data_IF_095115918771
#
_entry.id   IF_095115918771
#
_cell.length_a   1.000
_cell.length_b   1.000
_cell.length_c   1.000
_cell.angle_alpha   90.00
_cell.angle_beta   90.00
_cell.angle_gamma   90.00
#
_symmetry.space_group_name_H-M   'P 1'
#
loop_
_entity.id
_entity.type
_entity.pdbx_description
1 polymer ?
#
# COMPACT_ATOMS: atom_id res chain seq x y z
N UNK A 1 19.22 -6.04 -8.68
CA UNK A 1 19.20 -4.32 -9.14
C UNK A 1 18.23 -3.97 -7.46
N UNK A 2 19.26 -3.04 -7.03
CA UNK A 2 18.00 -2.57 -6.33
C UNK A 2 16.60 -1.61 -6.45
N UNK A 3 15.48 -1.53 -6.79
CA UNK A 3 14.71 -0.93 -6.97
C UNK A 3 15.21 0.70 -6.95
N UNK A 4 14.78 1.33 -7.68
CA UNK A 4 15.39 3.28 -7.50
C UNK A 4 13.71 3.55 -6.38
N UNK A 5 14.08 3.74 -5.22
CA UNK A 5 12.85 4.12 -4.48
C UNK A 5 13.03 5.97 -3.79
N UNK A 6 13.70 6.45 -4.88
CA UNK A 6 14.48 7.95 -5.11
C UNK A 6 12.63 8.63 -5.25
N UNK A 7 11.41 8.30 -5.66
CA UNK A 7 10.07 8.89 -5.96
C UNK A 7 9.35 9.01 -4.40
N UNK A 8 9.26 7.59 -3.57
CA UNK A 8 9.10 7.41 -2.46
C UNK A 8 9.56 8.41 -1.34
N UNK A 9 10.54 8.89 -1.64
CA UNK A 9 10.78 9.98 -0.74
C UNK A 9 10.60 11.16 -0.76
N UNK A 10 9.48 11.81 -1.68
CA UNK A 10 9.67 12.84 -2.32
C UNK A 10 7.86 12.92 -2.22
N UNK A 11 7.64 11.69 -1.58
CA UNK A 11 5.28 11.98 -1.54
C UNK A 11 5.41 12.87 -0.71
N UNK A 12 4.55 13.63 -0.99
CA UNK A 12 3.50 14.20 0.27
C UNK A 12 3.00 13.41 0.78
N UNK A 13 3.48 13.49 2.46
CA UNK A 13 3.21 12.95 3.39
C UNK A 13 1.42 12.99 3.34
N UNK A 14 0.53 13.96 3.27
CA UNK A 14 -0.49 14.00 3.68
C UNK A 14 -1.17 13.03 2.94
N UNK A 15 -0.99 12.44 1.90
CA UNK A 15 -1.59 11.09 1.21
C UNK A 15 -1.45 10.29 1.91
N UNK A 16 -0.80 9.91 2.57
CA UNK A 16 -0.28 8.23 3.30
C UNK A 16 -1.22 8.71 4.65
N UNK A 17 -1.15 9.87 5.01
CA UNK A 17 -2.24 10.10 5.98
C UNK A 17 -3.72 9.74 6.39
N UNK A 18 -4.15 9.96 4.81
CA UNK A 18 -5.84 10.44 4.79
C UNK A 18 -6.48 8.65 5.64
N UNK A 19 -5.16 7.82 5.10
CA UNK A 19 -5.96 6.11 5.70
C UNK A 19 -6.46 6.24 7.71
N UNK A 20 -7.92 6.17 7.92
CA UNK A 20 -7.51 6.69 9.24
C UNK A 20 -8.07 4.51 9.54
N UNK A 21 -7.42 3.91 8.74
CA UNK A 21 -7.64 2.33 9.28
C UNK A 21 -8.76 1.51 9.22
N UNK A 22 -10.18 2.12 8.76
CA UNK A 22 -11.19 1.72 8.68
C UNK A 22 -12.02 0.42 8.31
N UNK A 23 -10.91 0.19 7.43
CA UNK A 23 -11.01 -1.12 6.55
C UNK A 23 -11.88 -1.31 5.18
N UNK A 24 -12.86 -0.30 5.34
CA UNK A 24 -13.96 0.03 4.05
C UNK A 24 -13.58 -0.67 2.62
N UNK A 25 -11.98 -0.46 2.35
CA UNK A 25 -11.18 -1.01 1.17
C UNK A 25 -10.71 -2.80 0.87
N UNK A 26 -11.17 -3.36 2.56
CA UNK A 26 -10.94 -4.51 2.71
C UNK A 26 -11.94 -5.92 1.81
N UNK A 27 -13.31 -5.50 1.84
CA UNK A 27 -13.64 -6.77 0.96
C UNK A 27 -14.22 -6.33 -0.44
N UNK A 28 -13.93 -4.74 -1.39
CA UNK A 28 -13.88 -4.67 -2.13
C UNK A 28 -12.63 -5.07 -3.53
N UNK A 29 -11.04 -5.36 -2.43
CA UNK A 29 -10.08 -5.09 -2.81
C UNK A 29 -10.02 -6.97 -3.39
N UNK A 30 -9.69 -7.44 -4.84
CA UNK A 30 -9.93 -8.41 -4.91
C UNK A 30 -8.48 -9.72 -4.34
N UNK A 31 -7.39 -9.11 -4.27
CA UNK A 31 -6.39 -9.51 -3.38
C UNK A 31 -6.16 -9.66 -2.34
N UNK A 32 -6.97 -8.62 -1.86
CA UNK A 32 -7.23 -9.25 -0.46
C UNK A 32 -8.42 -10.48 -0.10
N UNK A 33 -9.06 -10.22 -0.99
CA UNK A 33 -9.92 -11.47 -1.05
C UNK A 33 -9.56 -12.93 -1.24
N UNK A 34 -9.05 -12.69 -2.56
CA UNK A 34 -7.83 -14.11 -2.51
C UNK A 34 -7.00 -14.81 -1.26
N UNK A 35 -6.31 -13.84 -0.94
CA UNK A 35 -5.11 -14.18 0.32
C UNK A 35 -5.66 -14.15 1.89
N UNK A 36 -6.52 -13.49 1.97
CA UNK A 36 -7.43 -12.90 3.03
C UNK A 36 -5.87 -12.36 4.11
N UNK A 37 -4.93 -11.69 3.31
CA UNK A 37 -3.78 -11.26 4.48
C UNK A 37 -3.99 -9.91 4.03
N UNK A 38 -3.81 -9.02 5.50
CA UNK A 38 -4.44 -7.51 5.02
C UNK A 38 -2.96 -6.58 4.52
N UNK A 39 -1.98 -7.58 4.37
CA UNK A 39 -0.58 -6.38 3.56
C UNK A 39 -1.15 -6.50 1.95
N UNK A 40 -1.62 -7.13 1.65
CA UNK A 40 -2.04 -7.39 -0.17
C UNK A 40 -2.95 -6.38 -0.28
N UNK A 41 -3.47 -5.84 0.73
CA UNK A 41 -5.25 -4.93 0.86
C UNK A 41 -4.62 -4.15 0.37
N UNK A 42 -5.96 -2.55 0.07
CA UNK A 42 -5.14 -1.40 -0.57
C UNK A 42 -5.02 -0.42 1.08
N UNK A 43 -5.42 -0.94 2.16
CA UNK A 43 -5.03 -0.66 3.63
C UNK A 43 -3.84 -0.85 4.11
N UNK A 44 -3.41 -2.06 3.69
CA UNK A 44 -1.75 -2.72 3.61
C UNK A 44 -0.78 -2.02 3.36
N UNK A 45 -0.99 -1.83 2.08
CA UNK A 45 -0.14 -0.97 1.17
C UNK A 45 0.15 -0.23 1.71
N UNK A 46 -0.71 0.73 1.73
CA UNK A 46 -0.96 2.61 2.57
C UNK A 46 -0.05 2.08 3.71
N UNK A 47 -0.25 1.53 4.31
CA UNK A 47 0.57 1.26 5.90
C UNK A 47 1.92 0.88 5.51
N UNK A 48 2.61 0.44 4.14
CA UNK A 48 3.24 0.01 4.03
C UNK A 48 4.47 1.16 3.62
N UNK A 49 3.62 1.61 2.58
CA UNK A 49 4.03 2.78 2.10
C UNK A 49 4.41 4.38 2.85
N UNK A 50 3.54 4.55 3.94
CA UNK A 50 3.38 5.48 5.12
C UNK A 50 4.82 4.46 6.13
N UNK A 51 5.17 3.71 6.24
CA UNK A 51 6.16 2.64 6.95
C UNK A 51 7.52 3.34 6.03
N UNK A 52 7.76 3.40 4.91
CA UNK A 52 8.80 3.70 4.28
C UNK A 52 8.68 5.31 4.33
N UNK A 53 7.69 6.28 4.24
CA UNK A 53 7.97 7.54 4.43
C UNK A 53 8.54 8.19 6.11
N UNK A 54 7.82 7.04 6.69
CA UNK A 54 8.04 7.55 8.40
C UNK A 54 9.70 7.09 8.64
N UNK A 55 10.72 6.91 7.55
CA UNK A 55 11.72 6.08 7.52
C UNK A 55 11.66 4.46 8.79
N UNK A 56 11.00 4.12 8.48
CA UNK A 56 11.05 2.58 9.63
C UNK A 56 11.00 1.76 8.86
N UNK A 57 10.84 2.04 7.53
CA UNK A 57 11.50 0.78 6.43
C UNK A 57 11.78 1.29 5.01
N UNK A 58 12.88 0.26 5.21
CA UNK A 58 13.40 0.31 4.11
C UNK A 58 12.71 0.19 2.45
N UNK A 59 12.46 0.42 1.41
CA UNK A 59 11.74 -0.01 0.42
C UNK A 59 12.74 -0.99 -0.21
N UNK A 60 12.37 -2.71 -0.34
CA UNK A 60 13.42 -3.61 -0.44
C UNK A 60 12.42 -4.38 -1.01
N UNK A 61 12.78 -5.82 -1.91
CA UNK A 61 12.14 -6.63 -2.57
C UNK A 61 11.04 -6.94 -1.83
N UNK A 62 10.55 -7.27 -0.77
CA UNK A 62 9.72 -7.63 -0.23
C UNK A 62 8.35 -6.36 -0.07
N UNK A 63 9.08 -4.94 0.10
CA UNK A 63 8.07 -3.79 0.15
C UNK A 63 7.55 -4.23 -1.70
N UNK A 64 8.42 -4.29 -2.68
CA UNK A 64 8.20 -4.29 -3.92
C UNK A 64 6.91 -4.79 -4.34
N UNK A 65 7.32 -6.15 -3.82
CA UNK A 65 6.60 -7.85 -3.92
C UNK A 65 4.99 -7.03 -3.34
N UNK A 66 5.16 -7.01 -2.28
CA UNK A 66 3.62 -6.28 -1.97
C UNK A 66 2.69 -5.35 -2.90
N UNK A 67 3.88 -4.41 -3.10
CA UNK A 67 3.51 -3.18 -3.91
C UNK A 67 2.86 -3.99 -5.39
N UNK A 68 2.92 -4.58 -6.40
CA UNK A 68 3.39 -5.16 -7.18
C UNK A 68 1.99 -6.39 -7.50
N UNK A 69 2.00 -6.58 -6.47
CA UNK A 69 0.50 -7.53 -6.14
C UNK A 69 -0.77 -7.08 -6.36
N UNK A 70 -0.89 -5.26 -6.41
CA UNK A 70 -1.85 -4.42 -7.06
C UNK A 70 -2.13 -5.20 -8.33
N UNK A 71 -3.81 -5.22 -8.32
CA UNK A 71 -4.11 -5.31 -9.95
C UNK A 71 -4.29 -4.08 -11.16
N UNK A 72 -4.41 -2.96 -10.08
CA UNK A 72 -4.46 -1.74 -10.63
C UNK A 72 -6.48 -1.60 -11.01
N UNK A 73 -7.16 -2.06 -10.26
CA UNK A 73 -8.56 -2.26 -10.89
C UNK A 73 -9.40 -1.00 -10.25
N UNK A 74 -8.94 -0.23 -8.72
CA UNK A 74 -9.06 0.33 -8.59
C UNK A 74 -10.14 0.52 -7.47
N UNK A 75 -10.90 -0.13 -7.54
CA UNK A 75 -12.13 -0.82 -6.10
C UNK A 75 -11.89 -0.05 -5.42
N UNK A 76 -11.02 0.30 -4.73
CA UNK A 76 -10.39 0.51 -3.32
C UNK A 76 -10.70 2.57 -3.29
N UNK A 77 -10.93 2.78 -4.84
CA UNK A 77 -10.92 4.07 -4.79
C UNK A 77 -12.60 4.77 -4.71
N UNK A 78 -13.45 3.75 -4.80
CA UNK A 78 -15.15 4.27 -4.68
C UNK A 78 -15.35 3.78 -3.64
N UNK A 79 -14.67 3.08 -2.57
CA UNK A 79 -14.85 2.33 -1.33
C UNK A 79 -14.61 3.39 -0.10
N UNK A 80 -13.34 4.20 -0.13
CA UNK A 80 -12.53 4.90 0.50
C UNK A 80 -12.77 6.71 0.02
#
# INVERSE_FOLDING_TARGET
MKPDTSHLKGLDYSVVQQCMHCGMCLPTCPTYDATKLERNSPRGRIALMRAVADDRLEPGRAFAEEIYFCLGCLACMTAC
#
